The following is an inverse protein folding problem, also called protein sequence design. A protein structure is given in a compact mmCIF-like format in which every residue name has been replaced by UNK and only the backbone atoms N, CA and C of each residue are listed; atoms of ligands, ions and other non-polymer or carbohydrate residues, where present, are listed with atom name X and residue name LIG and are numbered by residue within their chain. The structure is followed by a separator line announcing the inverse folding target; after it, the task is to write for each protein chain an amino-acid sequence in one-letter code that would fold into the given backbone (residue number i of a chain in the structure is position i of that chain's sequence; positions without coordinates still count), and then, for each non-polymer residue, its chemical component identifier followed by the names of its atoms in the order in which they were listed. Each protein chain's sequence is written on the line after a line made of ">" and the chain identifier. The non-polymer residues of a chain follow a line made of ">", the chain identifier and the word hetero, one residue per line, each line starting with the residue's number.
data_IF_749912080675
#
_entry.id   IF_749912080675
#
_cell.length_a   1.000
_cell.length_b   1.000
_cell.length_c   1.000
_cell.angle_alpha   90.00
_cell.angle_beta   90.00
_cell.angle_gamma   90.00
#
_symmetry.space_group_name_H-M   'P 1'
#
loop_
_entity.id
_entity.type
_entity.pdbx_description
1 polymer ?
#
# COMPACT_ATOMS: atom_id res chain seq x y z
N UNK A 1 26.67 -10.80 -7.93
CA UNK A 1 27.48 -11.34 -7.10
C UNK A 1 28.06 -10.15 -6.50
N UNK A 2 28.74 -10.52 -5.21
CA UNK A 2 29.42 -9.42 -4.83
C UNK A 2 31.04 -10.49 -4.65
N UNK A 3 32.51 -9.94 -4.75
CA UNK A 3 33.85 -10.99 -4.72
C UNK A 3 33.66 -11.48 -3.36
N UNK A 4 32.97 -11.36 -2.56
CA UNK A 4 32.69 -12.15 -1.30
C UNK A 4 31.71 -12.95 -1.60
N UNK A 5 31.04 -13.48 -2.66
CA UNK A 5 29.43 -14.03 -2.56
C UNK A 5 28.24 -13.91 -2.45
N UNK A 6 28.43 -12.24 -1.78
CA UNK A 6 26.89 -11.81 -1.41
C UNK A 6 26.02 -11.57 -2.61
N UNK A 7 24.99 -11.94 -2.33
CA UNK A 7 23.99 -11.75 -3.89
C UNK A 7 23.23 -10.58 -3.28
N UNK A 8 23.63 -9.96 -4.55
CA UNK A 8 22.78 -8.65 -5.11
C UNK A 8 21.65 -8.65 -6.18
N UNK A 9 20.88 -7.22 -6.04
CA UNK A 9 20.00 -6.82 -6.04
C UNK A 9 20.27 -5.31 -6.94
N UNK A 10 19.99 -5.58 -8.52
CA UNK A 10 20.79 -4.42 -9.54
C UNK A 10 19.61 -3.84 -10.27
N UNK A 11 18.72 -2.67 -9.33
CA UNK A 11 17.73 -1.93 -10.06
C UNK A 11 18.68 -0.59 -11.11
N UNK A 12 18.64 -1.14 -12.67
CA UNK A 12 18.55 0.31 -13.61
C UNK A 12 17.26 0.93 -13.83
N UNK A 13 17.61 2.30 -13.12
CA UNK A 13 16.55 3.38 -13.07
C UNK A 13 16.89 4.05 -15.05
N UNK A 14 15.91 3.54 -15.77
CA UNK A 14 16.06 3.75 -17.24
C UNK A 14 15.53 5.34 -17.68
N UNK A 15 15.01 6.18 -17.20
CA UNK A 15 14.20 7.13 -17.70
C UNK A 15 14.85 8.60 -16.93
N UNK A 16 15.79 9.12 -18.13
CA UNK A 16 16.40 10.64 -17.83
C UNK A 16 15.75 11.25 -16.72
N UNK A 17 14.37 11.91 -16.90
CA UNK A 17 14.32 13.11 -15.86
C UNK A 17 13.42 12.22 -14.29
N UNK A 18 12.67 11.01 -15.35
CA UNK A 18 12.11 10.63 -13.69
C UNK A 18 12.97 9.28 -12.75
N UNK A 19 13.42 8.88 -13.74
CA UNK A 19 14.57 7.97 -13.05
C UNK A 19 15.74 8.69 -11.68
N UNK A 20 16.06 9.82 -12.40
CA UNK A 20 17.26 10.65 -11.73
C UNK A 20 16.55 11.64 -10.39
N UNK A 21 14.95 11.66 -10.81
CA UNK A 21 13.88 12.43 -9.19
C UNK A 21 13.71 10.92 -8.70
N UNK A 22 13.70 9.91 -9.01
CA UNK A 22 13.66 8.17 -7.93
C UNK A 22 15.20 7.93 -7.71
N UNK A 23 15.91 8.23 -8.30
CA UNK A 23 16.91 8.05 -7.77
C UNK A 23 17.96 8.79 -7.05
N UNK A 24 17.18 10.10 -6.83
CA UNK A 24 17.58 11.15 -5.34
C UNK A 24 16.93 10.87 -4.37
N UNK A 25 16.00 10.48 -4.39
CA UNK A 25 15.06 10.13 -3.35
C UNK A 25 15.00 8.57 -3.00
N UNK A 26 15.64 7.79 -3.42
CA UNK A 26 16.38 6.59 -3.00
C UNK A 26 17.48 6.99 -2.19
N UNK A 27 18.67 7.62 -2.90
CA UNK A 27 19.77 7.90 -2.46
C UNK A 27 19.71 8.64 -1.05
N UNK A 28 18.72 9.47 -0.81
CA UNK A 28 18.38 10.59 -0.10
C UNK A 28 17.61 9.47 1.10
N UNK A 29 16.76 8.29 1.14
CA UNK A 29 16.14 7.73 2.19
C UNK A 29 16.57 6.93 2.59
N UNK A 30 16.48 5.22 1.22
CA UNK A 30 16.54 4.38 2.21
C UNK A 30 17.92 4.31 2.14
N UNK A 31 18.93 4.90 1.29
CA UNK A 31 20.67 4.87 1.21
C UNK A 31 20.61 5.86 2.59
N UNK A 32 20.63 6.13 3.48
CA UNK A 32 21.16 6.63 4.84
C UNK A 32 20.60 6.07 6.08
N UNK A 33 19.75 5.02 5.69
CA UNK A 33 18.91 4.86 7.13
C UNK A 33 18.79 3.07 7.22
N UNK A 34 18.94 2.69 8.04
CA UNK A 34 18.56 1.31 8.17
C UNK A 34 17.84 0.58 9.58
N UNK A 35 16.92 -0.49 9.30
CA UNK A 35 15.90 -0.95 9.60
C UNK A 35 15.94 -2.61 9.39
N UNK A 36 15.55 -3.66 10.73
CA UNK A 36 15.67 -5.24 10.21
C UNK A 36 14.39 -4.93 9.09
N UNK A 37 13.04 -4.25 9.06
CA UNK A 37 11.97 -4.47 8.08
C UNK A 37 12.12 -3.48 7.23
N UNK A 38 13.24 -2.98 6.72
CA UNK A 38 13.25 -1.99 5.56
C UNK A 38 14.94 -2.63 4.50
N UNK A 39 14.01 -2.78 2.97
CA UNK A 39 15.29 -3.32 2.08
C UNK A 39 16.70 -2.71 2.69
N UNK A 40 18.04 -3.04 2.46
CA UNK A 40 19.11 -2.73 2.67
C UNK A 40 20.01 -2.32 1.26
N UNK A 41 20.22 -1.02 0.91
CA UNK A 41 20.79 -0.49 0.09
C UNK A 41 22.13 -1.18 0.26
N UNK A 42 22.58 -1.14 -0.57
CA UNK A 42 24.64 -1.33 -1.07
C UNK A 42 25.19 -0.51 -1.19
N UNK A 43 24.73 0.50 -1.86
CA UNK A 43 25.67 1.37 -2.65
C UNK A 43 24.69 1.62 -4.01
N UNK A 44 25.14 2.57 -4.92
CA UNK A 44 24.62 2.97 -6.01
C UNK A 44 25.81 3.54 -7.00
N UNK A 45 25.36 3.38 -8.47
CA UNK A 45 25.93 3.93 -9.81
C UNK A 45 25.52 5.19 -10.28
N UNK A 46 26.34 5.84 -10.21
CA UNK A 46 25.65 7.23 -11.10
C UNK A 46 26.78 7.81 -12.31
N UNK A 47 26.93 7.00 -13.50
CA UNK A 47 27.89 7.72 -14.57
C UNK A 47 26.41 9.11 -15.51
N UNK A 48 27.56 9.52 -16.34
CA UNK A 48 26.58 10.36 -17.41
C UNK A 48 24.70 10.57 -17.79
N UNK A 49 24.84 9.06 -18.02
CA UNK A 49 23.36 8.67 -18.83
C UNK A 49 22.44 7.67 -18.03
N UNK A 50 23.82 7.06 -16.65
CA UNK A 50 22.85 5.58 -16.01
C UNK A 50 22.70 6.27 -14.50
N UNK A 51 21.64 5.13 -14.16
CA UNK A 51 21.65 5.50 -12.71
C UNK A 51 21.31 3.74 -12.54
N UNK A 52 22.11 3.39 -11.47
CA UNK A 52 21.86 1.90 -10.58
C UNK A 52 21.85 2.38 -9.65
N UNK A 53 20.80 0.91 -8.90
CA UNK A 53 21.11 1.03 -7.06
C UNK A 53 21.38 -0.23 -6.71
N UNK A 54 21.68 -0.94 -5.84
CA UNK A 54 22.66 -1.61 -5.43
C UNK A 54 22.03 -2.38 -4.34
N UNK A 55 21.05 -3.32 -4.00
CA UNK A 55 20.31 -3.79 -2.74
C UNK A 55 20.86 -5.43 -2.08
N UNK A 56 20.54 -5.73 -0.89
CA UNK A 56 20.84 -7.15 -0.77
C UNK A 56 19.64 -7.59 -1.70
N UNK A 57 20.00 -9.22 -2.26
CA UNK A 57 19.20 -9.68 -3.11
C UNK A 57 17.82 -10.83 -1.85
N UNK A 58 16.44 -10.52 -2.27
CA UNK A 58 15.19 -11.12 -1.53
C UNK A 58 15.10 -12.29 -2.31
N UNK A 59 15.42 -13.41 -1.97
CA UNK A 59 15.45 -14.85 -2.26
C UNK A 59 13.29 -15.24 -2.58
N UNK A 60 13.32 -15.04 -1.62
CA UNK A 60 12.04 -15.12 -1.30
C UNK A 60 10.52 -14.31 -2.21
N UNK A 61 11.37 -13.10 -3.60
CA UNK A 61 10.69 -12.64 -4.14
C UNK A 61 9.62 -11.18 -3.24
N UNK A 62 8.70 -10.78 -3.84
CA UNK A 62 7.67 -10.04 -3.41
C UNK A 62 6.54 -10.89 -2.53
N UNK A 63 6.20 -10.04 -1.65
CA UNK A 63 4.65 -11.07 -0.92
C UNK A 63 3.51 -10.70 -2.11
N UNK A 64 3.42 -10.17 -3.24
CA UNK A 64 2.96 -10.09 -4.31
C UNK A 64 2.69 -11.78 -4.84
N UNK A 65 4.00 -11.68 -4.84
CA UNK A 65 4.25 -13.35 -6.08
C UNK A 65 3.62 -14.52 -4.55
N UNK A 66 4.01 -14.72 -3.75
CA UNK A 66 3.08 -15.53 -2.60
C UNK A 66 1.52 -15.36 -2.16
N UNK A 67 0.89 -14.48 -2.28
CA UNK A 67 -0.16 -14.14 -2.34
C UNK A 67 -1.26 -14.88 -3.16
N UNK A 68 -0.23 -14.62 -4.73
CA UNK A 68 -1.16 -15.47 -5.79
C UNK A 68 -1.56 -16.35 -5.70
N UNK A 69 -2.90 -17.05 -5.91
CA UNK A 69 -3.01 -18.33 -6.07
C UNK A 69 -2.77 -19.75 -6.95
N UNK A 70 -1.89 -19.32 -7.81
CA UNK A 70 -1.03 -19.94 -8.76
C UNK A 70 0.38 -20.56 -8.00
N UNK A 71 0.49 -19.39 -6.84
CA UNK A 71 1.70 -20.21 -6.43
C UNK A 71 1.86 -21.36 -5.29
N UNK A 72 2.61 -22.06 -5.57
CA UNK A 72 2.51 -23.52 -4.83
C UNK A 72 3.51 -23.56 -3.51
N UNK A 73 3.93 -22.20 -3.03
CA UNK A 73 4.56 -22.23 -1.69
C UNK A 73 2.92 -21.24 -1.25
N UNK A 74 2.82 -21.61 -0.10
CA UNK A 74 1.44 -21.29 1.18
C UNK A 74 2.04 -20.42 2.13
N UNK A 75 2.15 -19.33 2.67
CA UNK A 75 2.27 -18.63 3.92
C UNK A 75 1.17 -19.14 4.75
N UNK A 76 1.72 -19.69 5.95
CA UNK A 76 0.97 -20.10 7.22
C UNK A 76 0.65 -18.78 7.64
N UNK A 77 -1.13 -19.01 8.54
CA UNK A 77 -0.97 -17.64 9.24
C UNK A 77 0.27 -17.05 9.90
N UNK A 78 0.97 -17.72 11.05
CA UNK A 78 1.64 -16.87 11.65
C UNK A 78 2.79 -16.82 10.71
N UNK A 79 3.18 -17.00 9.56
CA UNK A 79 4.07 -16.52 7.96
C UNK A 79 3.65 -14.78 8.12
N UNK A 80 2.10 -15.14 7.89
CA UNK A 80 1.59 -14.14 7.35
C UNK A 80 1.26 -12.47 8.31
N UNK A 81 1.23 -13.41 9.86
CA UNK A 81 0.87 -12.43 10.74
C UNK A 81 2.28 -11.53 11.24
N UNK A 82 3.55 -12.33 11.16
CA UNK A 82 5.04 -11.66 11.10
C UNK A 82 5.34 -10.70 10.29
N UNK A 83 4.67 -11.07 8.94
CA UNK A 83 4.93 -10.37 7.64
C UNK A 83 4.05 -8.70 7.84
N UNK A 84 2.82 -9.08 8.18
CA UNK A 84 1.93 -7.55 8.79
C UNK A 84 2.98 -7.16 10.16
N UNK A 85 3.16 -7.78 10.78
CA UNK A 85 3.29 -6.82 12.16
C UNK A 85 4.80 -5.83 11.35
N UNK A 86 5.96 -7.15 10.62
CA UNK A 86 7.25 -6.52 10.34
C UNK A 86 7.14 -5.58 9.36
N UNK A 87 6.39 -5.37 8.63
CA UNK A 87 6.01 -4.35 7.46
C UNK A 87 5.38 -2.67 8.65
N UNK A 88 4.43 -3.10 9.20
CA UNK A 88 4.17 -1.78 10.09
C UNK A 88 5.10 -1.65 10.87
N UNK A 89 6.03 -1.99 11.33
CA UNK A 89 7.53 -1.36 12.56
C UNK A 89 8.21 -1.01 11.05
N UNK A 90 8.23 -1.34 9.96
CA UNK A 90 9.38 -0.68 8.88
C UNK A 90 8.69 0.80 8.75
N UNK A 91 7.34 0.33 8.84
CA UNK A 91 6.73 2.29 8.23
C UNK A 91 6.55 3.11 9.58
N UNK A 92 6.16 2.29 11.10
CA UNK A 92 6.77 3.25 11.96
C UNK A 92 8.11 3.77 12.25
N UNK A 93 8.77 2.85 11.69
CA UNK A 93 10.61 3.49 11.81
C UNK A 93 10.73 4.83 10.90
N UNK A 94 10.16 4.61 9.85
CA UNK A 94 10.18 5.52 9.00
C UNK A 94 9.26 6.86 9.19
N UNK A 95 7.62 6.90 9.96
CA UNK A 95 7.51 7.94 9.96
C UNK A 95 7.66 8.56 11.34
N UNK A 96 8.35 7.71 12.64
CA UNK A 96 7.95 8.32 14.00
C UNK A 96 9.95 8.34 14.57
N UNK A 97 10.33 7.31 13.83
CA UNK A 97 12.04 7.79 14.79
C UNK A 97 12.89 8.06 13.75
N UNK A 98 12.99 8.12 12.53
CA UNK A 98 13.61 8.83 11.69
C UNK A 98 13.96 10.14 11.62
N UNK A 99 15.20 10.56 11.59
CA UNK A 99 15.53 11.72 11.85
C UNK A 99 14.41 13.03 10.98
N UNK A 100 14.38 12.91 9.90
CA UNK A 100 13.05 13.26 9.04
C UNK A 100 11.81 12.48 9.15
N UNK A 101 10.54 12.67 9.10
CA UNK A 101 10.00 11.91 8.88
C UNK A 101 9.82 11.77 7.09
N UNK A 102 9.74 9.98 6.76
CA UNK A 102 9.84 9.74 5.45
C UNK A 102 8.47 8.96 5.49
N UNK A 103 7.57 9.68 4.18
CA UNK A 103 6.45 9.02 3.44
C UNK A 103 6.60 8.74 2.64
N UNK A 104 6.39 6.49 2.20
CA UNK A 104 7.08 6.08 1.58
C UNK A 104 6.23 6.45 0.42
N UNK A 105 4.72 6.77 0.38
CA UNK A 105 4.27 6.92 -0.94
C UNK A 105 3.64 5.86 -2.07
N UNK A 106 4.03 4.92 -1.46
CA UNK A 106 3.71 3.09 -2.68
C UNK A 106 3.99 2.35 -1.49
N UNK A 107 3.24 1.94 -0.37
CA UNK A 107 3.06 0.78 0.17
C UNK A 107 2.39 -0.10 -0.46
N UNK A 108 2.72 -1.52 -1.16
CA UNK A 108 1.93 -2.12 -1.69
C UNK A 108 2.63 -3.99 -2.06
N UNK A 109 1.97 -4.92 -2.40
CA UNK A 109 2.59 -6.08 -1.64
C UNK A 109 3.24 -6.31 -3.01
N UNK A 110 3.88 -5.67 -3.94
CA UNK A 110 5.30 -5.37 -5.10
C UNK A 110 6.06 -5.22 -4.21
N UNK A 111 6.31 -4.30 -3.25
CA UNK A 111 7.19 -3.26 -2.78
C UNK A 111 7.71 -3.99 -1.26
N UNK A 112 6.76 -5.32 -0.78
CA UNK A 112 7.08 -5.84 0.49
C UNK A 112 8.36 -7.18 -0.07
N UNK A 113 9.63 -6.88 0.15
CA UNK A 113 10.18 -8.00 -0.61
C UNK A 113 10.39 -9.15 0.78
N UNK A 114 10.66 -10.71 0.19
CA UNK A 114 11.07 -11.55 1.67
C UNK A 114 12.65 -11.90 1.33
N UNK A 115 12.95 -11.79 2.89
CA UNK A 115 14.59 -12.25 3.03
C UNK A 115 14.09 -14.23 2.72
N UNK A 116 15.56 -14.59 3.08
CA UNK A 116 15.25 -15.99 3.05
C UNK A 116 14.67 -16.79 4.44
N UNK A 117 14.10 -15.71 5.81
CA UNK A 117 13.63 -16.70 6.47
C UNK A 117 12.31 -15.60 6.67
N UNK A 118 11.39 -15.67 5.07
CA UNK A 118 9.90 -14.72 5.11
C UNK A 118 10.14 -13.79 6.02
N UNK A 119 10.73 -13.13 6.53
CA UNK A 119 10.71 -11.18 6.79
C UNK A 119 10.65 -10.45 5.99
N UNK A 120 9.65 -9.60 6.40
CA UNK A 120 9.71 -8.71 5.10
C UNK A 120 10.69 -7.52 5.41
N UNK A 121 10.85 -6.57 3.79
CA UNK A 121 11.47 -5.63 3.49
C UNK A 121 11.20 -4.97 3.04
N UNK A 122 10.58 -3.99 3.17
CA UNK A 122 10.09 -2.34 2.82
C UNK A 122 11.06 -1.89 1.23
N UNK A 123 10.56 -1.90 0.42
CA UNK A 123 11.24 -1.84 -0.89
C UNK A 123 10.87 -0.56 -1.51
N UNK A 124 11.43 0.48 -2.56
CA UNK A 124 11.23 0.65 -3.46
C UNK A 124 10.83 2.50 -3.22
N UNK A 125 12.22 2.93 -3.00
CA UNK A 125 11.87 4.27 -2.06
C UNK A 125 11.25 5.39 -3.05
N UNK A 126 11.82 5.28 -4.29
CA UNK A 126 11.43 5.87 -5.54
C UNK A 126 10.36 7.51 -5.22
N UNK A 127 9.34 6.75 -4.92
CA UNK A 127 8.15 8.25 -4.51
C UNK A 127 8.29 8.58 -3.19
N UNK A 128 9.33 8.56 -2.54
CA UNK A 128 9.43 8.68 -0.79
C UNK A 128 9.53 10.15 -0.88
N UNK A 129 9.39 10.89 -0.27
CA UNK A 129 8.97 12.26 0.63
C UNK A 129 9.98 12.28 2.21
N UNK A 130 10.86 13.30 2.08
CA UNK A 130 11.28 13.45 3.24
C UNK A 130 10.15 14.45 3.71
N UNK A 131 9.70 14.60 5.08
CA UNK A 131 9.38 16.16 5.73
C UNK A 131 10.41 16.42 6.98
N UNK A 132 10.77 17.52 6.55
CA UNK A 132 11.43 18.46 7.67
C UNK A 132 10.79 18.18 9.15
N UNK A 133 11.39 18.19 10.42
CA UNK A 133 11.08 18.63 11.57
C UNK A 133 9.97 19.50 12.09
N UNK A 134 9.79 20.37 11.01
CA UNK A 134 8.95 21.45 11.08
C UNK A 134 7.34 21.32 10.32
N UNK A 135 7.77 20.28 9.37
CA UNK A 135 6.28 20.42 8.41
C UNK A 135 5.65 18.92 8.62
N UNK A 136 4.46 19.09 9.27
CA UNK A 136 3.80 17.76 8.71
C UNK A 136 2.71 17.52 7.71
N UNK A 137 3.08 18.34 6.30
CA UNK A 137 1.90 17.78 5.41
C UNK A 137 3.37 18.53 3.96
N UNK A 138 3.12 17.36 3.17
CA UNK A 138 4.10 17.67 1.98
C UNK A 138 3.12 18.02 0.54
N UNK A 139 3.36 18.82 -0.29
CA UNK A 139 2.36 18.92 -1.54
C UNK A 139 3.47 18.32 -2.55
N UNK A 140 2.96 17.23 -3.02
CA UNK A 140 3.68 17.13 -4.58
C UNK A 140 2.66 16.14 -5.33
N UNK A 141 2.80 15.81 -6.35
CA UNK A 141 1.85 15.23 -7.83
C UNK A 141 1.59 14.18 -7.51
N UNK A 142 -0.08 13.73 -7.90
CA UNK A 142 -0.41 12.07 -7.72
C UNK A 142 0.71 11.32 -7.80
N UNK A 143 0.83 10.67 -7.53
CA UNK A 143 1.79 9.52 -7.48
C UNK A 143 1.86 8.53 -6.52
N UNK A 144 1.69 7.17 -7.23
CA UNK A 144 1.72 6.02 -6.45
C UNK A 144 0.76 4.93 -7.66
N UNK A 145 0.27 3.65 -6.84
CA UNK A 145 -0.27 2.29 -7.14
C UNK A 145 -1.83 2.74 -6.93
N UNK A 146 -3.19 2.52 -8.02
CA UNK A 146 -4.08 3.05 -8.00
C UNK A 146 -4.62 1.71 -7.39
N UNK A 147 -5.68 2.09 -5.99
CA UNK A 147 -6.28 0.64 -5.23
C UNK A 147 -5.41 0.99 -3.91
N UNK A 148 -3.95 1.58 -3.92
CA UNK A 148 -3.54 1.64 -2.64
C UNK A 148 -3.60 3.00 -2.25
N UNK A 149 -3.18 3.62 -3.38
CA UNK A 149 -3.92 5.63 -2.78
C UNK A 149 -5.33 5.49 -1.55
N UNK A 150 -4.58 6.36 -0.73
CA UNK A 150 -5.72 7.34 0.00
C UNK A 150 -6.43 8.32 -0.70
N UNK A 151 -7.80 8.15 -0.07
CA UNK A 151 -8.59 9.42 -0.68
C UNK A 151 -8.17 10.95 -0.89
N UNK A 152 -7.07 11.52 0.11
CA UNK A 152 -6.83 12.66 -0.32
C UNK A 152 -5.61 12.88 -1.12
N UNK A 153 -5.20 11.91 -1.78
CA UNK A 153 -4.74 12.01 -3.02
C UNK A 153 -5.25 12.64 -4.37
N UNK A 154 -6.68 12.40 -4.35
CA UNK A 154 -7.61 12.88 -5.44
C UNK A 154 -8.20 14.41 -5.24
N UNK A 155 -7.99 14.68 -3.74
CA UNK A 155 -8.21 16.59 -3.41
C UNK A 155 -7.45 17.24 -3.40
N UNK A 156 -6.21 16.99 -4.12
CA UNK A 156 -5.20 17.96 -4.16
C UNK A 156 -4.41 18.36 -3.35
N UNK A 157 -4.51 17.74 -1.55
CA UNK A 157 -4.47 18.28 -0.45
C UNK A 157 -2.44 17.82 -0.23
N UNK A 158 -1.94 18.66 0.51
CA UNK A 158 -0.60 18.06 0.95
C UNK A 158 -0.48 16.52 1.51
N UNK A 159 -0.08 15.80 1.19
CA UNK A 159 -0.38 14.41 1.75
C UNK A 159 0.48 14.49 3.41
N UNK A 160 -0.25 13.29 4.21
CA UNK A 160 0.65 13.36 5.51
C UNK A 160 1.25 11.77 5.24
N UNK A 161 1.55 11.45 6.39
CA UNK A 161 2.37 9.70 6.71
C UNK A 161 1.27 8.69 6.77
N UNK A 162 0.10 9.43 7.33
CA UNK A 162 -1.67 8.62 7.07
C UNK A 162 -2.08 8.09 5.50
N UNK A 163 -1.47 8.65 4.81
CA UNK A 163 -1.52 7.98 3.15
C UNK A 163 -1.16 6.64 3.06
N UNK A 164 0.51 7.03 3.69
CA UNK A 164 1.02 5.24 4.07
C UNK A 164 0.00 4.53 5.13
N UNK A 165 -0.61 4.90 5.90
CA UNK A 165 -1.57 4.08 6.80
C UNK A 165 -2.45 3.42 6.25
N UNK A 166 -3.11 4.32 5.14
CA UNK A 166 -4.62 3.88 4.12
C UNK A 166 -3.80 2.08 3.11
N UNK A 167 -2.69 2.61 3.04
CA UNK A 167 -2.25 1.66 1.74
C UNK A 167 -1.51 0.72 2.72
N UNK A 168 -1.03 0.76 3.72
CA UNK A 168 -1.28 -0.49 4.38
C UNK A 168 -2.25 -1.20 4.99
N UNK A 169 -3.43 -0.26 5.48
CA UNK A 169 -4.92 -1.31 5.35
C UNK A 169 -5.17 -1.95 4.48
N UNK A 170 -4.77 -1.60 3.25
CA UNK A 170 -5.34 -2.25 1.96
C UNK A 170 -4.24 -3.53 1.49
N UNK A 171 -2.76 -3.19 2.34
CA UNK A 171 -2.25 -4.62 1.60
C UNK A 171 -2.62 -5.70 2.89
N UNK A 172 -2.69 -5.06 4.04
CA UNK A 172 -3.25 -5.93 5.66
C UNK A 172 -4.43 -6.63 4.93
N UNK A 173 -5.76 -6.11 4.34
CA UNK A 173 -6.85 -6.83 3.73
C UNK A 173 -6.66 -7.84 2.50
N UNK A 174 -5.10 -7.81 1.86
CA UNK A 174 -4.74 -9.08 0.92
C UNK A 174 -3.44 -10.18 1.90
N UNK A 175 -3.28 -9.67 2.72
CA UNK A 175 -2.38 -10.76 3.27
C UNK A 175 -3.32 -11.73 4.17
N UNK A 176 -4.31 -11.09 4.51
CA UNK A 176 -5.57 -12.30 5.46
C UNK A 176 -6.06 -12.88 4.01
N UNK A 177 -6.66 -12.08 3.23
CA UNK A 177 -7.98 -12.65 2.87
C UNK A 177 -7.14 -13.93 1.65
N UNK A 178 -5.50 -13.72 1.45
CA UNK A 178 -5.14 -14.36 0.22
C UNK A 178 -5.63 -13.60 -1.11
N UNK A 179 -5.92 -12.76 -1.51
CA UNK A 179 -6.41 -11.96 -2.76
C UNK A 179 -6.42 -10.14 -2.79
N UNK A 180 -6.74 -10.36 -4.07
CA UNK A 180 -6.06 -8.55 -4.61
C UNK A 180 -7.57 -8.17 -3.69
N UNK A 181 -7.08 -6.69 -3.84
CA UNK A 181 -8.52 -5.77 -3.29
C UNK A 181 -9.56 -5.22 -4.00
N UNK A 182 -9.45 -5.66 -5.09
CA UNK A 182 -10.24 -6.07 -6.09
C UNK A 182 -9.56 -7.42 -7.40
N UNK A 183 -10.70 -7.63 -7.80
CA UNK A 183 -10.52 -9.15 -8.72
C UNK A 183 -11.49 -8.48 -9.71
N UNK A 184 -10.40 -8.14 -10.95
CA UNK A 184 -11.46 -7.78 -12.48
C UNK A 184 -11.87 -6.44 -12.10
N UNK A 185 -11.98 -6.17 -13.80
CA UNK A 185 -12.41 -4.61 -13.92
C UNK A 185 -14.14 -4.81 -13.91
N UNK A 186 -14.90 -5.65 -14.45
CA UNK A 186 -16.23 -5.66 -14.55
C UNK A 186 -17.02 -6.30 -13.24
N UNK A 187 -16.50 -6.97 -12.19
CA UNK A 187 -17.05 -7.23 -10.95
C UNK A 187 -17.56 -6.72 -9.92
N UNK A 188 -18.80 -6.49 -9.88
CA UNK A 188 -19.65 -5.46 -9.35
C UNK A 188 -18.79 -5.05 -7.96
N UNK A 189 -19.27 -3.96 -7.24
CA UNK A 189 -19.02 -3.12 -6.02
C UNK A 189 -18.61 -4.39 -4.64
N UNK A 190 -19.43 -5.24 -4.80
CA UNK A 190 -19.58 -6.61 -4.10
C UNK A 190 -18.22 -7.28 -3.63
N UNK A 191 -17.47 -7.58 -5.30
CA UNK A 191 -16.44 -7.92 -5.04
C UNK A 191 -14.89 -7.15 -4.32
N UNK A 192 -15.08 -5.88 -4.18
CA UNK A 192 -14.17 -4.96 -3.64
C UNK A 192 -14.34 -5.69 -2.18
N UNK A 193 -13.06 -6.30 -1.67
CA UNK A 193 -12.77 -6.58 -0.55
C UNK A 193 -13.13 -5.70 0.94
N UNK A 194 -12.42 -4.52 0.75
CA UNK A 194 -12.75 -3.89 1.63
C UNK A 194 -13.91 -3.29 2.17
N UNK A 195 -15.17 -3.47 1.45
CA UNK A 195 -16.33 -3.28 2.16
C UNK A 195 -16.56 -4.50 2.88
N UNK A 196 -16.37 -5.47 2.29
CA UNK A 196 -16.47 -7.03 2.96
C UNK A 196 -15.85 -7.20 4.13
N UNK A 197 -14.55 -7.03 4.79
CA UNK A 197 -14.70 -6.49 5.38
C UNK A 197 -14.97 -5.73 6.88
N UNK A 198 -15.25 -4.39 6.01
CA UNK A 198 -15.55 -3.29 6.86
C UNK A 198 -17.27 -3.66 7.51
N UNK A 199 -17.90 -4.36 6.83
CA UNK A 199 -19.21 -4.70 7.23
C UNK A 199 -18.84 -5.94 8.33
N UNK A 200 -18.50 -6.68 7.88
CA UNK A 200 -17.78 -7.80 8.66
C UNK A 200 -17.48 -7.85 9.99
N UNK A 201 -16.66 -6.89 10.33
CA UNK A 201 -15.86 -6.07 11.51
C UNK A 201 -16.96 -5.50 12.14
N UNK A 202 -17.87 -4.35 11.05
CA UNK A 202 -18.54 -3.78 11.97
C UNK A 202 -19.82 -4.37 12.53
N UNK A 203 -20.59 -5.30 12.36
CA UNK A 203 -21.51 -5.89 12.54
C UNK A 203 -21.30 -7.11 12.84
N UNK A 204 -20.12 -7.22 13.66
CA UNK A 204 -19.62 -8.78 14.82
C UNK A 204 -19.89 -10.01 14.06
N UNK A 205 -19.94 -10.13 12.60
CA UNK A 205 -19.62 -11.31 12.11
C UNK A 205 -18.64 -12.11 12.62
N UNK A 206 -18.76 -13.63 11.71
CA UNK A 206 -17.60 -14.85 11.98
C UNK A 206 -16.53 -13.97 10.97
N UNK A 207 -15.09 -13.40 11.65
CA UNK A 207 -14.20 -12.72 10.62
C UNK A 207 -12.81 -14.35 10.25
N UNK A 208 -13.30 -15.22 10.71
CA UNK A 208 -13.00 -16.64 10.08
C UNK A 208 -13.09 -16.98 8.29
N UNK A 209 -14.58 -16.44 8.03
CA UNK A 209 -14.99 -16.47 6.80
C UNK A 209 -14.32 -15.14 5.60
N UNK A 210 -13.58 -14.40 6.53
CA UNK A 210 -12.17 -13.36 5.51
C UNK A 210 -10.99 -13.77 5.29
N UNK A 211 -10.93 -15.23 5.93
CA UNK A 211 -9.60 -15.94 6.02
C UNK A 211 -9.03 -16.49 4.45
N UNK A 212 -8.31 -16.46 4.17
CA UNK A 212 -7.57 -17.24 3.20
C UNK A 212 -8.15 -18.71 3.16
N UNK A 213 -9.11 -19.30 2.27
CA UNK A 213 -9.47 -20.57 2.38
C UNK A 213 -8.68 -21.66 2.30
N UNK A 214 -7.40 -21.30 2.02
CA UNK A 214 -6.33 -22.13 1.47
C UNK A 214 -5.60 -22.61 2.89
N UNK A 215 -6.05 -21.63 3.92
CA UNK A 215 -5.08 -21.45 5.50
C UNK A 215 -6.15 -22.79 6.06
N UNK A 216 -7.55 -23.18 5.65
CA UNK A 216 -8.23 -24.02 6.04
C UNK A 216 -8.60 -23.73 7.76
N UNK A 217 -8.78 -22.75 8.20
CA UNK A 217 -9.09 -21.88 9.30
C UNK A 217 -8.48 -22.14 10.65
N UNK A 218 -7.06 -22.34 9.67
CA UNK A 218 -5.59 -22.30 11.08
C UNK A 218 -4.87 -20.64 11.21
N UNK A 219 -6.00 -20.37 11.93
CA UNK A 219 -4.89 -19.16 12.33
C UNK A 219 -5.93 -18.67 14.34
N UNK A 220 -4.88 -17.93 14.88
CA UNK A 220 -5.21 -17.06 15.89
C UNK A 220 -6.59 -16.18 15.82
N UNK A 221 -6.98 -16.32 16.82
CA UNK A 221 -8.54 -15.91 16.38
C UNK A 221 -8.20 -14.38 17.41
N UNK A 222 -7.75 -14.06 18.12
CA UNK A 222 -7.05 -12.75 18.79
C UNK A 222 -6.98 -12.11 17.65
N UNK A 223 -5.24 -12.94 16.85
CA UNK A 223 -4.45 -11.89 15.79
C UNK A 223 -5.43 -11.57 14.99
N UNK A 224 -6.14 -12.55 14.40
CA UNK A 224 -7.39 -12.19 13.02
C UNK A 224 -8.35 -11.20 13.40
N UNK A 225 -8.40 -11.04 14.45
CA UNK A 225 -9.92 -10.10 15.43
C UNK A 225 -8.65 -8.76 15.10
N UNK A 226 -8.18 -8.69 15.91
CA UNK A 226 -6.52 -7.17 15.48
C UNK A 226 -6.52 -6.80 14.41
N UNK A 227 -5.90 -7.65 13.79
CA UNK A 227 -5.43 -7.73 12.13
C UNK A 227 -6.84 -7.14 11.18
N UNK A 228 -8.02 -7.58 11.33
CA UNK A 228 -9.61 -7.48 11.09
C UNK A 228 -9.89 -5.77 10.96
N UNK A 229 -10.00 -5.26 12.49
CA UNK A 229 -9.76 -4.01 13.26
C UNK A 229 -8.82 -2.98 12.45
N UNK A 230 -7.56 -3.56 12.61
CA UNK A 230 -6.56 -2.73 12.31
C UNK A 230 -6.46 -2.39 10.81
N UNK A 231 -6.86 -3.19 9.98
CA UNK A 231 -7.21 -3.15 8.36
C UNK A 231 -8.08 -2.14 8.52
N UNK A 232 -9.11 -2.34 9.03
CA UNK A 232 -10.44 -1.03 8.54
C UNK A 232 -10.60 0.14 9.23
N UNK A 233 -9.54 0.09 10.48
CA UNK A 233 -9.01 2.13 11.14
C UNK A 233 -8.44 2.51 9.84
N UNK A 234 -7.36 1.47 9.47
CA UNK A 234 -6.24 2.25 8.60
C UNK A 234 -6.64 3.18 7.11
N UNK A 235 -7.96 1.88 6.65
CA UNK A 235 -8.79 2.44 5.55
C UNK A 235 -9.83 3.85 5.54
N UNK A 236 -9.73 4.51 6.85
CA UNK A 236 -10.86 5.27 7.16
C UNK A 236 -10.76 6.78 6.21
N UNK A 237 -11.88 7.33 5.70
CA UNK A 237 -11.80 8.21 4.95
C UNK A 237 -11.18 10.07 5.53
N UNK A 238 -11.26 10.27 6.45
CA UNK A 238 -10.51 11.13 7.08
C UNK A 238 -8.73 10.42 7.48
N UNK A 239 -8.35 11.13 6.65
CA UNK A 239 -6.58 10.68 7.81
C UNK A 239 -6.81 10.97 9.10
N UNK A 240 -7.35 11.48 9.88
CA UNK A 240 -7.25 12.01 11.26
C UNK A 240 -7.68 10.77 12.21
N UNK A 241 -8.79 9.83 11.84
CA UNK A 241 -9.37 8.64 12.42
C UNK A 241 -8.21 7.55 12.01
N UNK A 242 -7.64 7.85 11.26
CA UNK A 242 -6.73 6.38 11.10
C UNK A 242 -5.45 6.34 12.08
N UNK A 243 -5.32 5.60 12.70
CA UNK A 243 -4.44 5.70 13.71
C UNK A 243 -2.79 5.55 13.24
N UNK A 244 -1.84 5.62 14.27
CA UNK A 244 -0.35 5.96 13.85
C UNK A 244 -0.26 4.46 13.36
N UNK A 245 1.34 4.10 12.92
CA UNK A 245 2.30 3.44 12.65
C UNK A 245 2.79 2.81 13.70
N UNK A 246 3.00 3.35 14.56
CA UNK A 246 3.38 2.99 16.17
C UNK A 246 2.09 2.07 16.73
N UNK A 247 0.95 3.07 16.67
CA UNK A 247 -0.02 2.08 17.42
C UNK A 247 -0.67 1.23 16.60
N UNK A 248 -0.30 0.68 15.40
CA UNK A 248 -0.53 -0.17 14.65
C UNK A 248 0.11 -1.63 14.78
N UNK A 249 1.36 -1.43 15.12
CA UNK A 249 2.30 -2.38 15.51
C UNK A 249 1.82 -2.51 17.16
N UNK A 250 1.84 -1.64 18.23
CA UNK A 250 1.17 -1.68 19.33
C UNK A 250 0.22 -3.04 19.90
N UNK A 251 -1.08 -2.66 18.31
CA UNK A 251 -2.17 -3.47 18.42
C UNK A 251 -2.22 -4.78 18.31
N UNK A 252 -1.16 -5.06 17.19
CA UNK A 252 -0.72 -6.45 16.49
C UNK A 252 -0.27 -6.88 17.36
N UNK A 253 0.63 -6.00 18.43
CA UNK A 253 1.36 -6.86 18.81
C UNK A 253 0.78 -7.82 20.21
N UNK A 254 -0.33 -6.98 20.63
CA UNK A 254 -1.56 -7.06 21.43
C UNK A 254 -0.81 -6.48 22.73
N UNK A 255 -0.29 -5.75 22.53
CA UNK A 255 -0.05 -4.20 23.89
C UNK A 255 -1.24 -3.46 24.23
N UNK A 256 -1.80 -3.45 22.87
CA UNK A 256 -2.68 -2.34 23.10
C UNK A 256 -3.81 -2.86 22.22
N UNK A 257 -5.42 -2.68 22.85
CA UNK A 257 -6.71 -2.86 22.19
C UNK A 257 -6.89 -1.62 21.23
N UNK A 258 -8.18 -2.09 20.35
CA UNK A 258 -8.83 -0.65 19.53
C UNK A 258 -9.89 -1.31 19.30
N UNK A 259 -11.17 -0.56 19.58
CA UNK A 259 -12.96 -0.82 19.37
C UNK A 259 -12.83 -1.24 17.82
N UNK A 260 -14.05 -1.03 17.41
CA UNK A 260 -14.74 -1.61 16.20
C UNK A 260 -14.76 -0.25 15.26
N UNK A 261 -14.29 -0.41 14.31
CA UNK A 261 -13.84 1.00 13.23
C UNK A 261 -15.40 1.27 12.73
N UNK A 262 -15.80 2.57 12.33
CA UNK A 262 -17.25 2.61 11.54
C UNK A 262 -16.74 2.23 10.35
N UNK A 263 -18.02 1.92 9.43
CA UNK A 263 -17.39 1.44 7.74
C UNK A 263 -17.37 2.75 7.11
N UNK A 264 -16.08 2.96 6.70
CA UNK A 264 -15.51 4.35 5.65
C UNK A 264 -16.48 4.69 4.62
N UNK A 265 -16.89 5.76 4.95
CA UNK A 265 -17.88 6.56 4.40
C UNK A 265 -17.83 6.35 2.69
N UNK A 266 -16.67 6.44 2.26
CA UNK A 266 -16.20 6.32 0.56
C UNK A 266 -17.21 4.52 0.21
N UNK A 267 -16.88 3.87 1.00
CA UNK A 267 -17.11 2.31 0.95
C UNK A 267 -18.53 2.32 0.79
N UNK A 268 -19.21 3.13 1.98
CA UNK A 268 -20.94 3.10 1.60
C UNK A 268 -21.41 3.73 0.28
N UNK A 269 -20.83 5.00 -0.14
CA UNK A 269 -21.22 5.22 -1.29
C UNK A 269 -21.00 4.35 -2.42
N UNK A 270 -20.06 3.40 -2.57
CA UNK A 270 -19.84 2.84 -3.28
C UNK A 270 -21.05 1.68 -3.67
N UNK A 271 -21.52 1.19 -2.29
CA UNK A 271 -22.92 0.15 -2.01
C UNK A 271 -23.98 1.11 -2.69
N UNK A 272 -24.23 2.67 -2.14
CA UNK A 272 -25.92 3.18 -2.32
C UNK A 272 -25.77 4.24 -3.65
N UNK A 273 -24.57 3.72 -4.79
CA UNK A 273 -24.76 4.31 -6.17
C UNK A 273 -26.05 3.67 -7.36
N UNK A 274 -27.06 4.11 -7.42
CA UNK A 274 -28.16 3.75 -8.41
C UNK A 274 -27.36 3.08 -9.65
N UNK A 275 -27.87 1.67 -9.90
CA UNK A 275 -28.25 1.08 -10.70
C UNK A 275 -28.80 1.18 -11.48
N UNK A 276 -28.63 2.68 -12.42
CA UNK A 276 -29.89 3.29 -12.86
C UNK A 276 -29.49 3.58 -14.23
N UNK A 277 -29.75 2.23 -15.24
CA UNK A 277 -29.85 2.19 -16.52
C UNK A 277 -30.19 3.39 -17.57
N UNK A 278 -29.48 3.75 -18.17
CA UNK A 278 -29.44 4.73 -18.88
C UNK A 278 -30.66 4.67 -20.03
N UNK A 279 -32.10 5.41 -19.55
CA UNK A 279 -32.82 5.13 -20.55
C UNK A 279 -33.19 6.63 -21.33
N UNK A 280 -32.63 6.13 -22.70
CA UNK A 280 -33.11 7.10 -23.86
C UNK A 280 -34.25 7.57 -23.93
N UNK A 281 -34.45 8.45 -23.56
CA UNK A 281 -35.55 9.30 -23.86
C UNK A 281 -35.70 10.62 -24.01
N UNK A 282 -35.62 10.95 -26.08
CA UNK A 282 -35.67 12.23 -26.53
C UNK A 282 -36.53 13.28 -25.47
N UNK A 283 -36.05 14.37 -24.87
CA UNK A 283 -37.04 15.43 -25.14
C UNK A 283 -35.97 16.74 -25.75
N UNK A 284 -36.51 17.58 -26.55
CA UNK A 284 -35.71 18.77 -27.56
C UNK A 284 -35.64 20.19 -26.47
N UNK A 285 -34.76 21.04 -26.04
CA UNK A 285 -34.59 21.98 -26.62
C UNK A 285 -33.53 22.88 -25.46
N UNK A 286 -32.59 23.17 -26.44
CA UNK A 286 -31.93 24.64 -26.19
C UNK A 286 -30.90 24.56 -25.18
N UNK A 287 -29.72 24.82 -26.18
CA UNK A 287 -28.26 25.21 -25.53
C UNK A 287 -27.46 24.52 -24.41
N UNK A 288 -26.12 23.91 -24.99
CA UNK A 288 -24.76 23.65 -24.09
C UNK A 288 -23.93 22.35 -24.37
N UNK A 289 -24.11 22.24 -25.63
CA UNK A 289 -23.04 20.69 -26.02
C UNK A 289 -21.71 20.97 -25.23
N UNK A 290 -21.29 19.93 -24.54
CA UNK A 290 -20.19 19.89 -24.65
C UNK A 290 -20.19 18.51 -24.71
N UNK A 291 -18.68 18.03 -25.88
CA UNK A 291 -19.18 16.80 -26.69
C UNK A 291 -17.83 16.01 -26.25
N UNK A 292 -17.45 14.74 -26.19
CA UNK A 292 -16.79 13.70 -25.43
C UNK A 292 -16.04 13.72 -26.37
N UNK A 293 -14.78 14.87 -26.68
CA UNK A 293 -13.70 14.68 -27.64
C UNK A 293 -13.16 15.54 -26.49
N UNK A 294 -12.68 15.96 -25.62
CA UNK A 294 -11.52 17.13 -24.73
C UNK A 294 -11.07 16.20 -23.81
N UNK A 295 -10.73 15.15 -23.70
CA UNK A 295 -9.87 14.30 -22.79
C UNK A 295 -8.91 13.14 -23.47
N UNK A 296 -8.21 13.74 -24.49
CA UNK A 296 -7.25 13.01 -25.54
C UNK A 296 -5.69 13.86 -25.83
N UNK A 297 -5.97 15.31 -25.03
CA UNK A 297 -4.65 15.62 -25.24
C UNK A 297 -3.39 16.24 -23.92
N UNK A 298 -4.26 15.38 -22.84
CA UNK A 298 -2.87 15.47 -21.92
C UNK A 298 -1.73 14.52 -21.33
N UNK A 299 -1.99 13.54 -22.59
CA UNK A 299 -0.61 12.42 -22.99
C UNK A 299 -0.20 12.27 -24.48
N UNK A 300 0.57 13.70 -24.84
CA UNK A 300 1.81 13.62 -25.59
C UNK A 300 3.30 14.15 -24.93
N UNK A 301 4.40 13.62 -25.03
CA UNK A 301 5.61 14.07 -24.87
C UNK A 301 5.75 14.97 -25.95
N UNK A 302 6.38 16.04 -25.90
CA UNK A 302 6.93 17.31 -26.61
C UNK A 302 8.55 16.73 -26.22
N UNK A 303 8.85 16.59 -27.57
CA UNK A 303 10.40 16.67 -27.71
C UNK A 303 11.34 17.74 -27.20
#
# INVERSE_FOLDING_TARGET
>A
MLPNSTAIAVKELKSMNQGEKQFRAEVGTIGVIQHINLIRMRGFCANASKRFLVYDYMPNGSLQSLLLRKNPIMLDWKARYHIAVGTARGLAYLHEDCRDCIIHCDVKPENILLDSEYSPKLADFGLAKLLGRHHSRVLTTMRGTVGYLAPEWFSGEAITPKADVFSYGMVLIEVISGRRNREGLDDGVENFRPIRFANAVNKGEDLFALLDCRLEGQADGDELSRACKVACWCIQEDEKDRPTMKQVVQILEGVSDIGVPPVPQFLQRLIGGPSEGINYQETTSGLGSWSCSDVQSAFQPNH
#
